data_IF_116049519029
#
_entry.id   IF_116049519029
#
_cell.length_a   1.000
_cell.length_b   1.000
_cell.length_c   1.000
_cell.angle_alpha   90.00
_cell.angle_beta   90.00
_cell.angle_gamma   90.00
#
_symmetry.space_group_name_H-M   'P 1'
#
loop_
_entity.id
_entity.type
_entity.pdbx_description
1 polymer ?
#
# COMPACT_ATOMS: atom_id res chain seq x y z
N UNK A 1 -1.57 21.61 -4.55
CA UNK A 1 -2.27 20.41 -4.81
C UNK A 1 -1.74 20.29 -3.23
N UNK A 2 -2.44 19.55 -2.24
CA UNK A 2 -2.00 18.71 -1.04
C UNK A 2 -1.65 17.56 -1.47
N UNK A 3 -0.85 16.84 -1.53
CA UNK A 3 -0.15 15.75 -1.70
C UNK A 3 -0.54 14.58 -0.12
N UNK A 4 -0.66 13.67 -0.97
CA UNK A 4 -0.94 12.42 0.11
C UNK A 4 0.27 11.80 0.60
N UNK A 5 1.07 11.78 1.60
CA UNK A 5 2.12 10.22 2.20
C UNK A 5 1.73 9.81 1.61
N UNK A 6 2.13 8.64 0.70
CA UNK A 6 1.79 6.92 0.15
C UNK A 6 2.02 6.16 1.29
N UNK A 7 3.81 6.27 2.08
CA UNK A 7 3.37 5.85 3.12
C UNK A 7 3.14 5.63 4.46
N UNK A 8 3.12 6.88 4.96
CA UNK A 8 2.09 7.28 6.02
C UNK A 8 0.21 6.88 5.61
N UNK A 9 -0.39 6.82 4.88
CA UNK A 9 -1.36 6.22 4.23
C UNK A 9 -1.65 5.09 4.55
N UNK A 10 -0.70 4.20 4.37
CA UNK A 10 -0.18 2.64 4.04
C UNK A 10 0.03 2.24 5.79
N UNK A 11 0.73 3.01 6.49
CA UNK A 11 0.88 2.73 8.10
C UNK A 11 -0.31 3.12 8.70
N UNK A 12 -0.93 3.94 8.87
CA UNK A 12 -2.05 4.29 9.03
C UNK A 12 -3.19 3.16 9.00
N UNK A 13 -3.27 2.64 7.57
CA UNK A 13 -4.42 1.62 7.21
C UNK A 13 -4.12 0.16 8.41
N UNK A 14 -2.24 -0.26 8.02
CA UNK A 14 -1.93 -1.27 8.75
C UNK A 14 -2.47 -1.01 10.25
N UNK A 15 -2.33 0.04 10.73
CA UNK A 15 -2.68 0.49 12.36
C UNK A 15 -3.64 -0.01 12.44
N UNK A 16 -4.38 0.33 11.79
CA UNK A 16 -5.85 0.43 11.77
C UNK A 16 -6.87 -1.24 11.93
N UNK A 17 -5.86 -2.11 11.57
CA UNK A 17 -6.46 -3.97 10.86
C UNK A 17 -6.44 -4.37 12.73
N UNK A 18 -8.16 -4.73 12.70
CA UNK A 18 -8.48 -5.55 13.78
C UNK A 18 -9.45 -4.47 14.64
N UNK A 19 -9.54 -3.51 14.49
CA UNK A 19 -10.12 -2.31 14.88
C UNK A 19 -11.66 -2.50 14.17
N UNK A 20 -13.02 -2.21 15.00
CA UNK A 20 -14.18 -2.37 14.54
C UNK A 20 -13.89 -0.22 14.15
N UNK A 21 -15.41 -0.59 12.69
CA UNK A 21 -15.54 0.57 12.27
C UNK A 21 -17.03 0.69 12.65
N UNK A 22 -17.40 2.18 13.26
CA UNK A 22 -18.99 1.97 14.06
C UNK A 22 -19.50 3.37 13.41
N UNK A 23 -19.99 3.76 12.52
CA UNK A 23 -21.27 2.46 12.25
C UNK A 23 -20.38 1.85 10.37
N UNK A 24 -21.06 0.99 9.90
CA UNK A 24 -20.69 0.12 9.21
C UNK A 24 -21.11 0.76 7.91
N UNK A 25 -20.24 -0.07 6.43
CA UNK A 25 -20.50 0.51 5.06
C UNK A 25 -20.36 2.20 4.97
N UNK A 26 -18.46 2.92 6.17
CA UNK A 26 -18.16 3.80 5.63
C UNK A 26 -17.24 3.88 5.11
N UNK A 27 -16.67 2.72 3.80
CA UNK A 27 -15.07 2.62 3.72
C UNK A 27 -14.68 3.93 2.94
N UNK A 28 -15.11 4.96 2.25
CA UNK A 28 -14.62 6.30 2.04
C UNK A 28 -14.12 7.06 2.99
N UNK A 29 -14.81 7.19 4.10
CA UNK A 29 -14.39 7.78 5.21
C UNK A 29 -13.21 6.97 5.92
N UNK A 30 -13.07 5.78 5.79
CA UNK A 30 -12.00 4.77 6.51
C UNK A 30 -10.61 5.65 6.05
N UNK A 31 -11.16 5.71 4.51
CA UNK A 31 -9.79 5.53 3.54
C UNK A 31 -9.67 7.12 4.04
N UNK A 32 -10.29 7.86 3.83
CA UNK A 32 -10.14 9.66 3.62
C UNK A 32 -9.39 9.39 5.22
N UNK A 33 -9.94 9.14 6.71
CA UNK A 33 -9.01 9.46 7.78
C UNK A 33 -7.34 8.39 7.73
N UNK A 34 -7.26 7.58 7.12
CA UNK A 34 -5.92 7.00 6.68
C UNK A 34 -5.15 7.73 6.11
N UNK A 35 -5.67 9.05 5.10
CA UNK A 35 -4.95 10.04 4.46
C UNK A 35 -4.42 10.74 5.32
N UNK A 36 -5.22 11.03 6.57
CA UNK A 36 -4.68 11.88 7.57
C UNK A 36 -5.46 13.29 8.10
N UNK A 37 -4.68 14.69 8.49
CA UNK A 37 -5.45 15.38 8.54
C UNK A 37 -5.38 16.55 7.75
N UNK A 38 -5.82 17.96 8.31
CA UNK A 38 -5.65 19.13 7.19
C UNK A 38 -4.78 19.20 6.80
N UNK A 39 -3.83 19.14 7.34
CA UNK A 39 -2.02 19.40 6.74
C UNK A 39 -1.80 18.21 5.48
N UNK A 40 -2.37 17.10 5.91
CA UNK A 40 -2.27 16.19 4.50
C UNK A 40 -2.79 16.04 3.46
N UNK A 41 -4.37 16.53 3.93
CA UNK A 41 -4.94 16.31 2.85
C UNK A 41 -6.17 17.78 2.45
N UNK A 42 -6.00 18.59 3.34
CA UNK A 42 -6.43 20.02 3.48
C UNK A 42 -7.69 19.29 3.54
N UNK A 43 -8.97 20.86 2.73
CA UNK A 43 -10.48 20.46 3.27
C UNK A 43 -11.25 19.92 2.54
N UNK A 44 -10.51 18.52 2.23
CA UNK A 44 -10.80 17.63 1.30
C UNK A 44 -11.60 16.34 1.73
N UNK A 45 -11.67 16.07 3.25
CA UNK A 45 -11.89 15.14 3.81
C UNK A 45 -13.73 15.21 3.25
N UNK A 46 -13.64 14.02 3.45
CA UNK A 46 -15.76 14.00 3.23
C UNK A 46 -16.35 15.11 2.08
N UNK A 47 -15.04 15.64 1.17
CA UNK A 47 -15.86 16.01 0.16
C UNK A 47 -16.83 15.28 -0.98
N UNK A 48 -16.23 13.86 -1.27
CA UNK A 48 -17.20 13.31 -2.09
C UNK A 48 -18.33 12.50 -1.82
N UNK A 49 -19.56 12.42 -1.48
CA UNK A 49 -20.36 11.24 -1.59
C UNK A 49 -20.34 9.89 -1.12
N UNK A 50 -19.25 9.34 -2.27
CA UNK A 50 -19.54 7.79 -2.87
C UNK A 50 -18.57 7.94 -2.66
N UNK A 51 -17.47 6.51 -2.46
CA UNK A 51 -16.26 5.65 -2.91
C UNK A 51 -16.51 5.61 -4.64
N UNK A 52 -17.60 5.70 -5.61
CA UNK A 52 -17.64 5.70 -6.30
C UNK A 52 -17.56 7.37 -7.05
N UNK A 53 -17.92 8.38 -6.52
CA UNK A 53 -17.29 9.16 -7.07
C UNK A 53 -15.87 9.84 -6.39
N UNK A 54 -15.63 9.27 -5.27
CA UNK A 54 -13.87 9.02 -5.86
C UNK A 54 -12.80 8.89 -6.53
N UNK A 55 -13.61 7.83 -7.21
CA UNK A 55 -13.05 6.97 -8.46
C UNK A 55 -13.68 7.88 -9.57
N UNK A 56 -14.35 8.62 -9.90
CA UNK A 56 -15.05 9.77 -11.21
C UNK A 56 -14.01 11.02 -10.64
N UNK A 57 -13.57 11.35 -9.58
CA UNK A 57 -12.81 12.40 -9.16
C UNK A 57 -11.32 12.44 -9.29
N UNK A 58 -10.89 11.01 -9.62
CA UNK A 58 -9.62 10.92 -9.59
C UNK A 58 -8.29 11.04 -10.85
N UNK A 59 -7.41 11.87 -10.57
CA UNK A 59 -6.93 12.33 -12.32
C UNK A 59 -6.28 11.22 -12.75
N UNK A 60 -5.16 10.50 -11.79
CA UNK A 60 -4.31 9.48 -12.33
C UNK A 60 -4.89 7.61 -12.22
N UNK A 61 -5.71 7.85 -13.19
CA UNK A 61 -6.72 6.07 -13.35
C UNK A 61 -5.88 4.75 -13.52
N UNK A 62 -5.77 3.72 -13.13
CA UNK A 62 -5.33 2.74 -13.51
C UNK A 62 -6.20 1.87 -13.52
N UNK A 63 -7.43 1.94 -14.93
CA UNK A 63 -8.73 0.68 -14.94
C UNK A 63 -8.12 -0.84 -15.53
N UNK A 64 -8.66 -1.75 -14.48
CA UNK A 64 -8.87 -2.69 -14.66
C UNK A 64 -7.09 -3.74 -13.97
N UNK A 65 -6.02 -2.41 -13.48
CA UNK A 65 -4.95 -3.01 -13.33
C UNK A 65 -4.79 -3.75 -11.74
N UNK A 66 -4.66 -4.99 -11.72
CA UNK A 66 -4.84 -5.70 -10.61
C UNK A 66 -3.42 -6.24 -9.76
N UNK A 67 -2.38 -4.98 -9.90
CA UNK A 67 -1.19 -4.83 -9.42
C UNK A 67 -0.78 -3.88 -8.92
N UNK A 68 -1.68 -3.14 -7.78
CA UNK A 68 -1.54 -1.89 -7.60
C UNK A 68 -0.34 -1.75 -6.42
N UNK A 69 0.73 -0.94 -6.78
CA UNK A 69 1.51 -0.22 -5.86
C UNK A 69 0.94 -0.44 -4.58
N UNK A 70 1.72 -0.87 -3.11
CA UNK A 70 1.22 -0.74 -1.65
C UNK A 70 0.77 1.12 -1.51
N UNK A 71 -0.04 1.38 -0.46
CA UNK A 71 0.27 2.77 -0.33
C UNK A 71 -1.04 3.53 -1.52
N UNK A 72 -1.40 2.81 -2.76
CA UNK A 72 -2.77 3.79 -3.26
C UNK A 72 -3.90 3.36 -2.42
N UNK A 73 -4.92 3.79 -3.39
CA UNK A 73 -6.11 3.36 -3.41
C UNK A 73 -6.98 2.53 -4.48
N UNK A 74 -7.95 1.65 -3.78
CA UNK A 74 -8.54 0.67 -4.98
C UNK A 74 -9.79 0.79 -4.81
N UNK A 75 -10.40 1.17 -6.05
CA UNK A 75 -11.66 1.58 -6.40
C UNK A 75 -12.82 0.29 -6.77
N UNK A 76 -13.46 0.42 -6.32
CA UNK A 76 -14.99 -0.66 -6.99
C UNK A 76 -16.05 0.20 -7.56
N UNK A 77 -16.82 -0.28 -8.21
CA UNK A 77 -17.92 0.53 -8.95
C UNK A 77 -19.67 -0.07 -8.08
N UNK A 78 -20.75 0.65 -9.02
CA UNK A 78 -21.68 0.55 -8.21
C UNK A 78 -21.90 -1.46 -8.56
N UNK A 79 -22.46 -1.53 -7.52
CA UNK A 79 -23.03 -3.39 -7.72
C UNK A 79 -24.42 -3.20 -8.56
N UNK A 80 -23.90 -4.05 -9.59
CA UNK A 80 -24.77 -4.88 -10.81
C UNK A 80 -26.08 -5.24 -9.73
N UNK A 81 -25.94 -6.17 -8.73
CA UNK A 81 -27.30 -6.76 -8.29
C UNK A 81 -27.48 -6.31 -6.89
N UNK A 82 -26.67 -5.58 -6.01
CA UNK A 82 -27.66 -5.11 -4.95
C UNK A 82 -28.39 -4.43 -4.97
N UNK A 83 -29.54 -4.65 -4.50
CA UNK A 83 -30.73 -4.05 -4.64
C UNK A 83 -31.34 -2.67 -3.02
N UNK A 84 -29.98 -2.49 -2.29
CA UNK A 84 -30.08 -1.45 -1.31
C UNK A 84 -29.84 -0.29 -1.97
N UNK A 85 -30.05 1.01 -0.62
CA UNK A 85 -29.66 2.54 -1.17
C UNK A 85 -28.00 2.38 -1.43
N UNK A 86 -27.42 1.20 -0.62
CA UNK A 86 -25.73 1.59 -1.23
C UNK A 86 -25.26 0.58 -2.18
N UNK A 87 -26.33 0.76 -3.35
CA UNK A 87 -26.15 -0.03 -4.89
C UNK A 87 -25.49 0.93 -5.48
N UNK A 88 -25.35 2.04 -5.41
CA UNK A 88 -24.44 3.23 -6.44
C UNK A 88 -23.51 3.67 -5.95
N UNK A 89 -22.81 3.39 -4.55
CA UNK A 89 -22.34 4.01 -4.16
C UNK A 89 -20.39 4.05 -4.10
N UNK A 90 -20.37 2.26 -4.55
CA UNK A 90 -19.07 1.91 -5.01
C UNK A 90 -18.52 0.87 -3.88
N UNK A 91 -16.89 1.06 -3.79
CA UNK A 91 -16.29 0.89 -2.25
C UNK A 91 -14.70 1.44 -2.51
N UNK A 92 -14.62 1.77 -1.83
CA UNK A 92 -12.97 2.48 -1.32
C UNK A 92 -12.23 1.01 -0.51
N UNK A 93 -10.99 1.25 -0.88
CA UNK A 93 -9.75 0.41 0.11
C UNK A 93 -8.66 0.61 -0.06
N UNK A 94 -7.36 0.46 0.89
CA UNK A 94 -6.18 0.56 0.72
C UNK A 94 -5.26 -0.41 0.15
N UNK A 95 -4.90 -0.05 -0.66
CA UNK A 95 -3.63 -1.22 -1.27
C UNK A 95 -2.65 -1.63 -0.61
N UNK A 96 -1.71 -2.75 -0.19
CA UNK A 96 -0.90 -3.49 0.28
C UNK A 96 0.41 -4.00 -0.36
N UNK A 97 0.34 -3.62 -1.85
CA UNK A 97 0.84 -4.78 -3.18
C UNK A 97 0.42 -5.91 -3.05
N UNK A 98 0.79 -6.29 -4.04
CA UNK A 98 0.82 -7.94 -4.32
C UNK A 98 -0.61 -8.68 -4.50
N UNK A 99 -1.72 -7.64 -5.03
CA UNK A 99 -2.75 -7.59 -4.82
C UNK A 99 -3.83 -8.00 -3.73
N UNK A 100 -3.34 -7.45 -2.78
CA UNK A 100 -3.99 -7.17 -1.26
C UNK A 100 -4.05 -6.02 -0.98
N UNK A 101 -5.01 -6.10 0.04
CA UNK A 101 -5.60 -4.91 0.69
C UNK A 101 -6.41 -4.69 2.13
N UNK A 102 -6.26 -3.52 2.62
CA UNK A 102 -7.13 -3.38 3.74
C UNK A 102 -8.37 -2.58 3.71
N UNK A 103 -9.50 -3.70 3.90
CA UNK A 103 -10.87 -2.98 3.60
C UNK A 103 -11.29 -3.16 4.95
N UNK A 104 -12.43 -2.13 5.07
CA UNK A 104 -13.54 -2.26 6.47
C UNK A 104 -14.81 -3.26 5.95
N UNK A 105 -14.99 -4.00 6.94
CA UNK A 105 -15.98 -4.72 7.05
C UNK A 105 -15.94 -6.40 6.79
N UNK A 106 -14.00 -6.57 6.21
CA UNK A 106 -14.18 -7.90 6.23
C UNK A 106 -14.77 -9.43 7.03
N UNK A 107 -14.86 -9.02 8.00
CA UNK A 107 -15.94 -9.53 9.11
C UNK A 107 -16.45 -9.17 10.11
N UNK A 108 -17.64 -9.06 9.55
CA UNK A 108 -18.62 -8.06 10.43
C UNK A 108 -18.28 -6.95 10.22
N UNK A 109 -18.09 -5.87 11.45
CA UNK A 109 -17.70 -4.19 11.49
C UNK A 109 -16.20 -4.15 11.94
N UNK A 110 -15.32 -5.15 10.92
CA UNK A 110 -13.79 -4.77 11.13
C UNK A 110 -13.52 -4.95 10.13
N UNK A 111 -12.33 -3.74 10.41
CA UNK A 111 -11.41 -4.06 9.26
C UNK A 111 -10.19 -5.14 9.37
N UNK A 112 -9.70 -5.73 8.13
CA UNK A 112 -9.05 -6.64 7.80
C UNK A 112 -8.22 -6.56 6.36
N UNK A 113 -7.64 -7.53 6.39
CA UNK A 113 -6.95 -7.86 4.89
C UNK A 113 -7.54 -8.93 3.95
N UNK A 114 -7.73 -8.76 2.68
CA UNK A 114 -8.45 -9.29 2.02
C UNK A 114 -7.44 -9.47 0.28
N UNK A 115 -7.97 -10.25 -0.67
CA UNK A 115 -7.86 -10.37 -1.74
C UNK A 115 -8.53 -9.50 -2.52
N UNK A 116 -8.22 -8.53 -3.95
CA UNK A 116 -9.03 -8.00 -4.70
C UNK A 116 -10.30 -9.00 -4.66
N UNK A 117 -10.04 -10.24 -5.32
CA UNK A 117 -11.22 -11.08 -5.77
C UNK A 117 -12.22 -11.32 -4.63
N UNK A 118 -11.86 -11.46 -3.60
CA UNK A 118 -12.57 -11.85 -2.29
C UNK A 118 -13.34 -10.60 -2.18
N UNK A 119 -12.75 -9.36 -2.32
CA UNK A 119 -13.96 -8.66 -2.02
C UNK A 119 -14.74 -8.02 -3.05
N UNK A 120 -14.65 -8.16 -4.09
CA UNK A 120 -15.25 -7.95 -5.22
C UNK A 120 -16.50 -8.87 -5.06
N UNK A 121 -16.29 -10.46 -4.43
CA UNK A 121 -17.27 -11.18 -4.53
C UNK A 121 -18.06 -10.88 -3.39
N UNK A 122 -16.84 -10.37 -2.24
CA UNK A 122 -18.40 -10.00 -0.48
C UNK A 122 -18.59 -8.54 -1.23
N UNK A 123 -18.58 -7.36 -1.92
CA UNK A 123 -19.33 -6.35 -1.50
C UNK A 123 -20.25 -6.58 -2.75
N UNK A 124 -20.20 -7.50 -3.86
CA UNK A 124 -20.73 -7.66 -5.29
C UNK A 124 -20.63 -6.39 -5.91
N UNK A 125 -19.43 -6.00 -6.28
CA UNK A 125 -19.03 -4.52 -6.86
C UNK A 125 -17.73 -4.74 -7.35
N UNK A 126 -17.77 -4.68 -8.94
CA UNK A 126 -16.80 -5.20 -9.70
C UNK A 126 -15.52 -4.21 -9.55
N UNK A 127 -14.14 -4.98 -9.71
CA UNK A 127 -12.77 -3.95 -8.96
C UNK A 127 -12.85 -2.92 -10.71
N UNK A 128 -12.70 -1.48 -10.51
CA UNK A 128 -12.61 -0.59 -11.16
C UNK A 128 -11.10 -0.21 -11.92
N UNK A 129 -10.50 -0.19 -10.32
CA UNK A 129 -8.37 -0.56 -10.48
C UNK A 129 -8.33 0.11 -9.32
N UNK A 130 -7.00 0.90 -9.58
CA UNK A 130 -6.11 1.92 -8.68
C UNK A 130 -6.17 2.97 -9.16
N UNK A 131 -5.58 4.04 -7.98
CA UNK A 131 -5.52 5.72 -8.61
C UNK A 131 -4.17 5.93 -7.62
N UNK A 132 -3.31 6.90 -8.85
CA UNK A 132 -1.87 7.20 -8.52
C UNK A 132 -2.38 8.66 -6.97
N UNK A 133 -3.67 9.23 -6.97
CA UNK A 133 -4.43 9.81 -6.37
C UNK A 133 -5.18 9.30 -5.47
N UNK A 134 -6.08 9.98 -4.43
CA UNK A 134 -7.41 10.00 -3.61
C UNK A 134 -8.28 11.05 -4.14
N UNK A 135 -9.15 11.25 -4.75
CA UNK A 135 -10.11 11.98 -5.39
C UNK A 135 -9.70 13.42 -5.82
N UNK A 136 -8.47 13.25 -6.76
CA UNK A 136 -7.64 14.70 -6.72
C UNK A 136 -6.71 14.95 -5.99
N UNK A 137 -6.23 14.07 -5.48
CA UNK A 137 -5.16 14.27 -4.47
C UNK A 137 -3.84 13.57 -4.71
N UNK A 138 -2.82 13.86 -5.65
CA UNK A 138 -1.88 12.81 -5.53
C UNK A 138 -1.30 12.24 -4.48
N UNK A 139 -1.03 11.11 -4.57
CA UNK A 139 0.11 10.17 -3.67
C UNK A 139 1.38 10.74 -3.93
N UNK A 140 2.33 10.59 -2.63
CA UNK A 140 3.83 11.07 -2.79
C UNK A 140 3.86 9.62 -2.90
N UNK A 141 4.34 8.99 -3.87
CA UNK A 141 4.85 7.64 -4.06
C UNK A 141 6.21 7.56 -4.11
N UNK A 142 6.57 7.10 -2.46
CA UNK A 142 7.74 6.92 -2.73
C UNK A 142 8.33 5.60 -3.49
N UNK A 143 8.84 6.35 -4.82
CA UNK A 143 9.60 5.16 -6.03
C UNK A 143 11.11 5.66 -5.21
N UNK A 144 11.76 4.33 -4.48
CA UNK A 144 12.82 4.36 -4.32
C UNK A 144 13.65 3.72 -5.45
N UNK A 145 13.44 4.68 -6.09
CA UNK A 145 14.31 4.79 -7.79
C UNK A 145 15.81 4.50 -7.45
N UNK A 146 16.19 3.15 -7.20
CA UNK A 146 17.58 3.65 -7.30
C UNK A 146 17.86 3.83 -8.37
N UNK A 147 18.82 5.25 -8.79
CA UNK A 147 19.49 5.03 -9.74
C UNK A 147 20.44 4.21 -10.15
N UNK A 148 21.08 3.99 -11.57
CA UNK A 148 21.59 3.21 -11.87
C UNK A 148 23.12 3.19 -11.63
N UNK A 149 23.59 4.03 -10.42
CA UNK A 149 24.80 4.40 -10.20
C UNK A 149 25.13 4.30 -8.40
N UNK A 150 23.48 3.76 -7.88
CA UNK A 150 23.66 3.97 -6.19
C UNK A 150 23.77 2.43 -5.54
N UNK A 151 25.02 3.06 -5.08
CA UNK A 151 25.23 2.01 -3.86
C UNK A 151 24.13 1.66 -2.73
N UNK A 152 23.37 1.00 -2.46
CA UNK A 152 22.32 0.74 -1.60
C UNK A 152 23.02 0.01 -0.29
N UNK A 153 22.53 0.35 1.01
CA UNK A 153 23.13 -0.69 2.37
C UNK A 153 21.73 -0.90 2.54
N UNK A 154 21.54 -2.20 2.86
CA UNK A 154 20.96 -3.32 4.19
C UNK A 154 21.48 -3.13 5.04
N UNK A 155 20.96 -2.77 6.64
CA UNK A 155 21.08 -3.49 7.44
C UNK A 155 19.63 -4.65 8.01
N UNK A 156 20.27 -5.98 8.49
CA UNK A 156 19.47 -6.42 8.97
C UNK A 156 19.72 -7.29 10.50
N UNK A 157 18.80 -6.16 10.93
CA UNK A 157 19.16 -6.80 12.75
C UNK A 157 18.35 -8.63 12.59
N UNK A 158 18.78 -9.36 13.39
CA UNK A 158 19.09 -10.54 13.51
C UNK A 158 18.78 -10.89 15.39
N UNK A 159 18.27 -12.03 16.08
CA UNK A 159 19.16 -11.88 17.38
C UNK A 159 20.85 -12.37 17.34
N UNK A 160 21.26 -12.97 16.47
CA UNK A 160 22.38 -12.93 16.05
C UNK A 160 23.62 -11.92 15.68
N UNK A 161 23.15 -10.70 15.20
CA UNK A 161 23.70 -9.89 15.59
C UNK A 161 23.33 -8.81 14.36
N UNK A 162 24.10 -7.79 13.98
CA UNK A 162 23.58 -6.84 12.66
C UNK A 162 24.88 -7.33 11.55
N UNK A 163 23.66 -7.59 10.26
CA UNK A 163 24.39 -7.95 9.29
C UNK A 163 24.45 -6.98 7.95
N UNK A 164 25.47 -6.01 7.46
CA UNK A 164 25.50 -5.32 6.57
C UNK A 164 25.90 -5.67 4.93
N UNK A 165 24.77 -5.67 4.02
CA UNK A 165 24.73 -5.91 2.75
C UNK A 165 24.87 -4.52 1.96
N UNK A 166 25.69 -4.39 1.32
CA UNK A 166 26.16 -3.78 0.10
C UNK A 166 25.10 -3.87 -1.16
N UNK A 167 24.54 -3.50 -1.68
CA UNK A 167 24.14 -3.50 -3.15
C UNK A 167 24.89 -1.97 -3.95
N UNK A 168 25.85 -3.06 -5.21
CA UNK A 168 26.39 -2.00 -6.39
C UNK A 168 25.17 -2.56 -7.15
N UNK A 169 24.66 -1.39 -7.99
CA UNK A 169 23.76 -1.09 -8.63
C UNK A 169 24.44 -1.29 -10.78
N UNK A 170 25.69 -1.37 -10.51
CA UNK A 170 26.39 -1.04 -11.48
C UNK A 170 26.99 -2.36 -11.99
N UNK A 171 26.93 -3.34 -10.97
CA UNK A 171 27.69 -4.60 -10.79
C UNK A 171 26.42 -6.12 -10.96
N UNK A 172 25.09 -5.74 -10.67
CA UNK A 172 24.40 -6.46 -10.35
C UNK A 172 24.78 -6.89 -9.05
N UNK A 173 25.65 -6.89 -8.26
CA UNK A 173 26.03 -7.92 -7.41
C UNK A 173 25.63 -7.41 -6.12
N UNK A 174 25.21 -8.81 -5.05
CA UNK A 174 25.11 -8.25 -3.77
C UNK A 174 26.29 -8.83 -2.66
N UNK A 175 27.27 -7.83 -2.30
CA UNK A 175 28.01 -8.03 -0.99
C UNK A 175 27.96 -8.09 0.26
N UNK A 176 28.62 -9.33 0.96
CA UNK A 176 28.24 -9.27 2.27
C UNK A 176 29.85 -8.60 2.96
N UNK A 177 29.77 -7.79 3.67
CA UNK A 177 30.89 -7.62 4.69
C UNK A 177 30.80 -8.59 5.87
N UNK A 178 31.72 -9.53 5.93
CA UNK A 178 31.72 -10.73 6.90
C UNK A 178 31.34 -11.94 7.06
N UNK A 179 31.23 -12.75 5.72
CA UNK A 179 31.99 -13.60 5.28
C UNK A 179 30.64 -15.18 6.01
N UNK A 180 29.67 -14.87 6.44
CA UNK A 180 28.41 -15.83 6.65
C UNK A 180 27.42 -15.72 5.86
N UNK A 181 27.08 -16.47 5.37
CA UNK A 181 25.85 -16.47 4.08
C UNK A 181 24.51 -16.93 5.02
N UNK A 182 23.79 -15.63 5.14
CA UNK A 182 22.57 -16.00 6.24
C UNK A 182 21.84 -16.20 5.08
N UNK A 183 20.38 -17.47 5.32
CA UNK A 183 19.46 -17.64 4.61
C UNK A 183 18.13 -16.25 5.06
N UNK A 184 17.90 -15.69 3.91
CA UNK A 184 16.84 -14.49 4.73
C UNK A 184 15.31 -14.84 4.82
N UNK A 185 15.37 -16.49 4.74
CA UNK A 185 14.22 -16.91 5.60
C UNK A 185 13.82 -16.92 6.84
N UNK A 186 15.67 -16.47 7.40
CA UNK A 186 15.47 -16.68 8.81
C UNK A 186 15.15 -15.16 9.78
N UNK A 187 15.58 -13.69 8.52
CA UNK A 187 15.08 -12.78 9.23
C UNK A 187 14.13 -12.41 9.22
N UNK A 188 13.57 -11.40 10.31
CA UNK A 188 12.13 -11.00 10.96
C UNK A 188 12.11 -9.77 10.17
N UNK A 189 12.97 -8.52 9.75
CA UNK A 189 12.81 -7.40 8.97
C UNK A 189 14.07 -7.25 8.53
N UNK A 190 13.89 -6.37 7.28
CA UNK A 190 15.26 -5.67 6.53
C UNK A 190 15.21 -4.26 6.32
N UNK A 191 16.22 -3.49 6.94
CA UNK A 191 16.16 -2.19 7.21
C UNK A 191 16.77 -1.57 5.69
N UNK A 192 16.11 -1.25 4.31
CA UNK A 192 17.34 -0.57 3.83
C UNK A 192 17.08 0.96 4.00
N UNK A 193 18.67 1.72 3.79
CA UNK A 193 19.05 3.01 3.56
C UNK A 193 18.84 3.47 2.78
N UNK A 194 18.62 5.17 2.34
CA UNK A 194 18.54 5.49 1.03
C UNK A 194 19.72 6.21 1.46
N UNK A 195 20.39 6.73 0.53
CA UNK A 195 21.56 7.54 0.16
C UNK A 195 20.73 9.21 1.02
N UNK A 196 22.30 9.19 1.77
CA UNK A 196 22.16 10.79 2.61
C UNK A 196 22.20 10.15 4.41
N UNK A 197 21.86 9.11 4.61
CA UNK A 197 21.31 8.42 5.91
C UNK A 197 19.99 9.18 6.25
N UNK A 198 18.97 9.30 5.57
CA UNK A 198 17.61 9.43 6.14
C UNK A 198 16.59 8.41 5.59
N UNK A 199 16.04 7.95 6.48
CA UNK A 199 15.29 7.24 6.63
C UNK A 199 15.17 5.64 6.50
N UNK A 200 15.14 4.90 7.87
CA UNK A 200 14.96 3.51 7.19
C UNK A 200 13.27 3.33 7.04
N UNK A 201 13.45 2.35 6.21
CA UNK A 201 12.40 1.76 5.79
C UNK A 201 12.24 0.49 6.04
N UNK A 202 11.22 0.39 6.74
CA UNK A 202 11.03 -1.00 7.34
C UNK A 202 10.07 -2.11 6.23
N UNK A 203 11.33 -3.03 5.89
CA UNK A 203 10.29 -3.84 4.58
C UNK A 203 10.11 -5.28 5.30
N UNK A 204 9.16 -5.83 5.37
CA UNK A 204 9.15 -7.42 5.79
C UNK A 204 9.58 -8.23 4.36
N UNK A 205 10.04 -8.83 5.35
CA UNK A 205 11.15 -10.25 4.12
C UNK A 205 10.42 -10.75 2.84
N UNK A 206 9.10 -10.82 2.86
CA UNK A 206 8.17 -11.65 2.22
C UNK A 206 7.93 -10.65 0.61
N UNK A 207 8.41 -9.40 1.11
CA UNK A 207 8.39 -8.33 0.14
C UNK A 207 9.22 -8.37 -0.15
N UNK A 208 10.59 -8.41 -0.06
CA UNK A 208 11.98 -8.59 -0.22
C UNK A 208 12.02 -9.37 -1.73
N UNK A 209 11.89 -11.04 -0.89
CA UNK A 209 12.24 -12.05 -1.90
C UNK A 209 11.48 -12.12 -3.06
N UNK A 210 10.45 -11.71 -3.10
CA UNK A 210 9.78 -10.84 -4.65
C UNK A 210 10.58 -10.16 -5.43
N UNK A 211 10.78 -8.36 -4.89
CA UNK A 211 11.34 -7.91 -5.96
C UNK A 211 12.69 -8.36 -6.05
N UNK A 212 13.23 -9.32 -6.10
CA UNK A 212 14.64 -9.68 -6.50
C UNK A 212 14.67 -11.59 -6.98
N UNK A 213 13.67 -12.29 -6.78
CA UNK A 213 13.15 -13.60 -7.64
C UNK A 213 13.13 -13.43 -8.83
N UNK A 214 13.30 -12.22 -9.71
CA UNK A 214 13.14 -11.61 -10.78
C UNK A 214 14.72 -11.29 -11.45
N UNK A 215 15.98 -10.91 -10.26
CA UNK A 215 17.50 -10.98 -10.58
C UNK A 215 17.88 -12.76 -10.45
N UNK A 216 17.28 -13.64 -10.24
CA UNK A 216 18.35 -14.69 -10.20
C UNK A 216 17.66 -16.24 -11.13
N UNK A 217 16.99 -15.54 -12.25
CA UNK A 217 16.52 -16.74 -12.99
C UNK A 217 17.01 -15.96 -14.39
#
# INVERSE_FOLDING_TARGET
MTTIDSAAFLARARAAIGTSIIPQGMCLNFVWRMAGGLSSIGNAVGRLDTAYNSWLAADDKHPGDRHPPAGVALHYGPSPTRTDRNRNAGDVTVSIGGGLQIATDVTGARVGIMTIAAREKQTQRPYLGWTGDLGGHAFSVVSATLTPAAVAVAIINNPEGQHMFIFDSDKGQIGMVGGQAIRLKDAAEVNALGLGGAKIVKVPVSLYERLFAHAWG
#
